data_IF_873813964322
#
_entry.id   IF_873813964322
#
_cell.length_a   1.000
_cell.length_b   1.000
_cell.length_c   1.000
_cell.angle_alpha   90.00
_cell.angle_beta   90.00
_cell.angle_gamma   90.00
#
_symmetry.space_group_name_H-M   'P 1'
#
loop_
_entity.id
_entity.type
_entity.pdbx_description
1 polymer ?
#
# COMPACT_ATOMS: atom_id res chain seq x y z
N UNK A 1 17.44 -8.49 36.72
CA UNK A 1 16.30 -7.51 36.79
C UNK A 1 16.74 -6.10 35.97
N UNK A 2 17.90 -5.95 35.83
CA UNK A 2 18.15 -4.37 35.32
C UNK A 2 18.90 -4.17 33.92
N UNK A 3 18.38 -4.67 32.85
CA UNK A 3 18.18 -3.95 31.76
C UNK A 3 17.06 -2.94 31.57
N UNK A 4 18.00 -1.67 30.38
CA UNK A 4 17.06 -0.57 30.42
C UNK A 4 16.16 -1.09 29.69
N UNK A 5 15.12 -0.35 29.29
CA UNK A 5 13.81 -0.90 28.75
C UNK A 5 14.23 -0.32 27.09
N UNK A 6 14.01 -0.65 26.02
CA UNK A 6 14.22 -0.45 24.86
C UNK A 6 13.60 0.70 23.93
N UNK A 7 14.38 1.53 23.05
CA UNK A 7 14.13 2.53 23.03
C UNK A 7 12.40 2.19 22.40
N UNK A 8 12.08 1.49 21.41
CA UNK A 8 10.83 0.73 21.02
C UNK A 8 10.03 0.87 21.67
N UNK A 9 9.93 0.74 22.95
CA UNK A 9 8.58 0.87 24.06
C UNK A 9 7.86 2.87 23.90
N UNK A 10 8.98 3.48 23.80
CA UNK A 10 9.20 5.40 23.23
C UNK A 10 8.92 5.74 22.51
N UNK A 11 8.39 4.26 21.20
CA UNK A 11 8.83 4.95 20.03
C UNK A 11 7.65 6.16 19.41
N UNK A 12 6.13 5.87 20.24
CA UNK A 12 5.47 7.21 19.80
C UNK A 12 5.93 8.32 20.18
N UNK A 13 6.81 8.72 21.47
CA UNK A 13 6.97 9.34 22.05
C UNK A 13 8.23 10.21 20.86
N UNK A 14 9.05 9.46 20.81
CA UNK A 14 10.40 9.31 19.59
C UNK A 14 10.34 10.14 18.14
N UNK A 15 9.34 9.23 17.88
CA UNK A 15 8.17 9.93 16.47
C UNK A 15 7.91 11.59 16.64
N UNK A 16 7.16 11.72 17.74
CA UNK A 16 6.97 12.81 18.24
C UNK A 16 7.79 14.02 18.34
N UNK A 17 8.93 13.77 19.20
CA UNK A 17 10.20 14.72 19.21
C UNK A 17 10.51 14.36 18.05
N UNK A 18 11.01 13.48 17.26
CA UNK A 18 11.47 13.65 15.72
C UNK A 18 11.12 15.00 14.63
N UNK A 19 9.71 15.05 14.87
CA UNK A 19 8.73 16.04 13.82
C UNK A 19 9.19 17.08 14.33
N UNK A 20 9.04 17.68 15.45
CA UNK A 20 9.50 18.65 16.22
C UNK A 20 10.84 19.42 16.09
N UNK A 21 11.75 18.31 15.73
CA UNK A 21 12.89 18.73 15.81
C UNK A 21 12.96 18.97 14.45
N UNK A 22 12.58 18.44 13.52
CA UNK A 22 12.53 18.35 12.60
C UNK A 22 12.07 19.89 11.97
N UNK A 23 11.07 20.36 12.02
CA UNK A 23 10.09 20.95 11.79
C UNK A 23 10.55 22.72 12.81
N UNK A 24 10.97 22.91 13.89
CA UNK A 24 11.83 23.90 14.91
C UNK A 24 12.09 25.15 14.10
N UNK A 25 12.88 24.31 13.07
CA UNK A 25 14.22 25.67 12.21
C UNK A 25 13.52 26.45 10.81
N UNK A 26 12.50 25.59 10.74
CA UNK A 26 11.73 25.30 9.01
C UNK A 26 10.72 26.12 8.63
N UNK A 27 10.32 27.63 8.72
CA UNK A 27 9.20 27.96 8.72
C UNK A 27 7.89 27.88 7.60
N UNK A 28 8.41 26.62 6.61
CA UNK A 28 7.76 26.19 5.65
C UNK A 28 8.31 24.70 5.76
N UNK A 29 8.01 23.75 6.27
CA UNK A 29 7.76 22.64 7.06
C UNK A 29 6.48 21.99 6.58
N UNK A 30 5.49 22.89 6.62
CA UNK A 30 4.13 22.47 6.27
C UNK A 30 3.96 23.07 4.25
N UNK A 31 4.63 23.42 3.72
CA UNK A 31 4.80 23.51 2.95
C UNK A 31 5.76 22.32 1.35
N UNK A 32 5.24 22.33 0.56
CA UNK A 32 5.75 22.12 -0.31
C UNK A 32 7.17 22.79 -1.08
N UNK A 33 6.48 24.19 -1.69
CA UNK A 33 6.78 25.45 -1.69
C UNK A 33 8.00 25.88 -1.03
N UNK A 34 9.55 26.17 -1.79
CA UNK A 34 10.59 26.59 -0.64
C UNK A 34 10.79 26.06 0.30
N UNK A 35 10.63 24.54 0.41
CA UNK A 35 11.19 23.76 2.38
C UNK A 35 12.14 23.05 1.57
N UNK A 36 13.64 23.12 2.18
CA UNK A 36 14.54 22.49 1.90
C UNK A 36 14.43 20.76 1.71
N UNK A 37 13.71 20.64 2.18
CA UNK A 37 13.64 18.40 2.64
C UNK A 37 12.49 18.12 1.76
N UNK A 38 11.48 18.89 1.64
CA UNK A 38 10.76 18.72 0.34
C UNK A 38 10.90 18.64 -1.27
N UNK A 39 10.66 17.27 -1.47
CA UNK A 39 10.58 16.87 -3.04
C UNK A 39 9.45 17.46 -3.49
N UNK A 40 9.76 17.89 -4.53
CA UNK A 40 9.15 19.31 -5.57
C UNK A 40 8.47 17.59 -6.96
N UNK A 41 6.90 17.20 -5.95
CA UNK A 41 6.42 16.60 -6.95
C UNK A 41 5.35 17.43 -7.70
N UNK A 42 5.18 16.96 -8.57
CA UNK A 42 4.05 17.98 -9.73
C UNK A 42 2.80 17.15 -9.29
N UNK A 43 1.97 17.50 -7.90
CA UNK A 43 0.70 17.04 -7.82
C UNK A 43 -0.41 17.38 -8.23
N UNK A 44 -1.08 16.66 -8.99
CA UNK A 44 -2.65 17.50 -9.57
C UNK A 44 -3.51 17.80 -8.58
N UNK A 45 -3.96 19.30 -9.13
CA UNK A 45 -5.11 20.05 -9.08
C UNK A 45 -6.56 19.34 -9.10
N UNK A 46 -7.24 18.59 -8.20
CA UNK A 46 -8.24 18.32 -8.25
C UNK A 46 -9.25 18.23 -7.27
N UNK A 47 -9.90 19.31 -7.10
CA UNK A 47 -10.69 19.89 -5.93
C UNK A 47 -12.09 18.70 -6.03
N UNK A 48 -12.83 18.31 -7.02
CA UNK A 48 -13.67 17.45 -6.83
C UNK A 48 -13.17 15.87 -6.22
N UNK A 49 -11.77 15.53 -6.49
CA UNK A 49 -11.31 14.29 -6.07
C UNK A 49 -11.01 14.93 -4.51
N UNK A 50 -10.54 15.80 -3.62
CA UNK A 50 -10.58 16.02 -2.72
C UNK A 50 -11.50 16.12 -2.04
N UNK A 51 -12.66 16.66 -2.49
CA UNK A 51 -14.01 16.61 -1.61
C UNK A 51 -14.52 15.82 -1.33
N UNK A 52 -14.48 14.73 -2.84
CA UNK A 52 -15.02 13.30 -2.45
C UNK A 52 -14.12 11.99 -1.65
N UNK A 53 -12.52 12.65 -1.29
CA UNK A 53 -11.43 11.83 0.00
C UNK A 53 -12.00 12.06 1.41
N UNK A 54 -12.37 13.58 1.23
CA UNK A 54 -12.33 14.56 2.38
C UNK A 54 -14.34 14.20 3.14
N UNK A 55 -15.05 14.07 2.22
CA UNK A 55 -16.55 14.06 2.87
C UNK A 55 -16.75 12.77 2.11
N UNK A 56 -15.61 11.22 2.78
CA UNK A 56 -15.99 10.40 2.37
C UNK A 56 -16.84 9.46 1.86
N UNK A 57 -16.98 9.90 0.18
CA UNK A 57 -17.49 9.66 -0.58
C UNK A 57 -16.61 9.01 -2.00
N UNK A 58 -15.20 8.60 -1.52
CA UNK A 58 -14.42 7.71 -2.33
C UNK A 58 -15.00 6.29 -3.40
N UNK A 59 -15.96 6.04 -2.50
CA UNK A 59 -16.67 4.42 -3.32
C UNK A 59 -16.05 3.86 -2.55
N UNK A 60 -15.17 3.68 -2.01
CA UNK A 60 -13.82 2.68 -1.38
C UNK A 60 -14.50 2.75 -0.08
N UNK A 61 -15.43 1.56 0.86
CA UNK A 61 -15.31 1.35 1.94
C UNK A 61 -14.36 1.70 2.85
N UNK A 62 -13.77 0.81 2.65
CA UNK A 62 -12.34 0.93 3.64
C UNK A 62 -12.36 2.86 4.07
N UNK A 63 -11.72 3.55 2.85
CA UNK A 63 -11.17 5.11 3.14
C UNK A 63 -12.41 5.83 3.71
N UNK A 64 -13.88 5.35 3.07
CA UNK A 64 -14.46 6.02 3.21
C UNK A 64 -15.03 5.74 4.79
N UNK A 65 -14.88 4.86 5.40
CA UNK A 65 -15.28 4.50 6.92
C UNK A 65 -13.92 5.38 8.08
N UNK A 66 -12.41 5.43 6.98
CA UNK A 66 -12.03 5.47 7.82
C UNK A 66 -11.95 7.27 8.16
N UNK A 67 -12.21 7.83 7.26
CA UNK A 67 -12.71 8.65 6.48
C UNK A 67 -14.16 9.70 7.61
N UNK A 68 -15.02 9.01 7.97
CA UNK A 68 -15.96 8.85 8.15
C UNK A 68 -15.56 8.97 10.13
N UNK A 69 -15.01 8.24 10.55
CA UNK A 69 -14.55 8.18 11.74
C UNK A 69 -13.66 9.13 12.46
N UNK A 70 -12.80 9.73 10.94
CA UNK A 70 -11.95 10.78 11.71
C UNK A 70 -13.11 12.27 11.91
N UNK A 71 -14.25 12.12 11.13
CA UNK A 71 -14.90 13.08 11.45
C UNK A 71 -15.61 13.10 12.35
N UNK A 72 -16.25 11.77 12.47
CA UNK A 72 -16.81 12.26 13.85
C UNK A 72 -15.86 12.06 15.04
N UNK A 73 -15.43 11.07 15.40
CA UNK A 73 -14.61 11.15 17.09
C UNK A 73 -13.42 11.66 16.62
N UNK A 74 -12.60 12.55 15.87
CA UNK A 74 -11.10 13.28 15.71
C UNK A 74 -10.54 12.62 15.76
N UNK A 75 -10.21 11.22 15.70
CA UNK A 75 -9.37 10.29 15.98
C UNK A 75 -9.42 9.21 14.86
N UNK A 76 -8.17 8.52 14.39
CA UNK A 76 -8.22 7.26 13.50
C UNK A 76 -6.67 6.89 13.85
N UNK A 77 -6.78 5.43 14.10
CA UNK A 77 -5.38 4.53 14.21
C UNK A 77 -4.12 4.63 12.93
N UNK A 78 -3.02 4.90 13.67
CA UNK A 78 -2.05 5.09 12.30
C UNK A 78 -1.96 4.41 10.93
N UNK A 79 -2.06 3.47 11.08
CA UNK A 79 -2.54 2.68 9.96
C UNK A 79 -3.21 3.05 9.17
N UNK A 80 -4.71 3.54 9.70
CA UNK A 80 -6.00 4.35 8.74
C UNK A 80 -5.59 5.29 8.25
N UNK A 81 -4.87 6.29 9.26
CA UNK A 81 -3.83 7.18 8.17
C UNK A 81 -3.30 6.99 7.05
N UNK A 82 -2.32 6.15 7.28
CA UNK A 82 -1.59 5.45 6.30
C UNK A 82 -2.18 5.28 4.75
N UNK A 83 -3.38 4.28 5.14
CA UNK A 83 -4.29 4.21 3.83
C UNK A 83 -4.81 5.41 3.69
N UNK A 84 -5.40 6.38 4.31
CA UNK A 84 -5.75 7.65 3.77
C UNK A 84 -5.09 8.16 2.88
N UNK A 85 -3.86 8.79 3.83
CA UNK A 85 -2.88 9.26 3.17
C UNK A 85 -2.25 9.06 1.91
N UNK A 86 -1.96 7.78 1.71
CA UNK A 86 -1.51 6.77 0.69
C UNK A 86 -2.68 7.22 -1.03
N UNK A 87 -4.13 6.59 -0.16
CA UNK A 87 -5.13 6.83 -1.35
C UNK A 87 -5.26 8.47 -1.86
N UNK A 88 -5.02 9.33 -1.21
CA UNK A 88 -5.59 10.77 -1.67
C UNK A 88 -3.21 11.04 -2.24
N UNK A 89 -2.60 10.75 -1.93
CA UNK A 89 -1.64 11.43 -2.67
C UNK A 89 -0.65 9.63 -3.52
N UNK A 90 0.24 9.63 -3.40
CA UNK A 90 1.16 8.42 -4.50
C UNK A 90 0.40 7.34 -4.56
N UNK A 91 -0.62 6.63 -4.14
CA UNK A 91 -1.58 5.92 -4.27
C UNK A 91 -2.59 5.72 -5.24
N UNK A 92 -3.15 6.98 -5.53
CA UNK A 92 -4.23 6.53 -5.79
C UNK A 92 -4.53 7.82 -6.71
N UNK A 93 -5.27 9.00 -6.18
CA UNK A 93 -5.94 10.63 -6.58
C UNK A 93 -4.57 11.23 -6.99
N UNK A 94 -3.38 11.39 -6.65
CA UNK A 94 -2.25 12.12 -6.63
C UNK A 94 -2.34 13.41 -6.87
N UNK A 95 -3.03 13.70 -5.62
CA UNK A 95 -3.54 15.36 -4.97
C UNK A 95 -2.06 15.66 -3.73
N UNK A 96 -1.74 16.53 -3.70
CA UNK A 96 -0.72 17.09 -2.86
C UNK A 96 -1.13 16.89 -1.40
N UNK A 97 0.13 16.14 -0.61
CA UNK A 97 -0.24 15.93 0.60
C UNK A 97 -0.59 17.47 1.19
N UNK A 98 0.04 18.74 1.02
CA UNK A 98 -0.56 19.71 1.66
C UNK A 98 -1.95 19.98 1.90
N UNK A 99 -2.31 19.24 0.63
CA UNK A 99 -4.23 18.98 1.31
C UNK A 99 -4.82 18.51 1.67
N UNK A 100 -4.20 17.04 2.13
CA UNK A 100 -4.75 16.08 3.23
C UNK A 100 -4.32 16.94 4.48
N UNK A 101 -3.16 17.49 4.63
CA UNK A 101 -2.54 17.87 6.37
C UNK A 101 -3.83 18.85 6.64
N UNK A 102 -3.85 19.97 5.91
CA UNK A 102 -5.29 20.79 6.13
C UNK A 102 -6.49 20.04 6.92
N UNK A 103 -6.91 18.97 5.58
CA UNK A 103 -8.13 18.08 5.95
C UNK A 103 -7.84 17.72 7.98
N UNK A 104 -6.66 16.69 7.78
CA UNK A 104 -6.23 16.58 9.43
C UNK A 104 -6.03 18.05 9.91
N UNK A 105 -5.88 18.79 9.89
CA UNK A 105 -5.76 19.46 10.79
C UNK A 105 -6.81 20.21 11.32
N UNK A 106 -8.13 20.41 10.40
CA UNK A 106 -9.34 20.46 10.89
C UNK A 106 -10.39 19.49 11.72
N UNK A 107 -9.82 18.14 11.66
CA UNK A 107 -10.47 17.21 12.33
C UNK A 107 -9.81 16.41 12.96
N UNK A 108 -8.32 16.24 13.26
CA UNK A 108 -7.27 15.31 13.97
C UNK A 108 -7.25 15.88 15.25
N UNK A 109 -7.73 15.30 16.10
CA UNK A 109 -7.28 15.89 18.09
C UNK A 109 -5.70 15.82 18.14
N UNK A 110 -5.34 15.05 17.26
CA UNK A 110 -3.63 15.01 17.98
C UNK A 110 -3.11 15.54 16.85
N UNK A 111 -3.31 16.34 15.81
CA UNK A 111 -2.27 16.62 14.58
C UNK A 111 -2.13 18.51 15.38
N UNK A 112 -0.52 18.23 15.93
CA UNK A 112 0.25 19.22 16.01
C UNK A 112 1.08 19.70 14.86
N UNK A 113 0.90 21.01 14.16
CA UNK A 113 1.20 21.34 13.10
C UNK A 113 2.93 20.43 12.61
N UNK A 114 4.06 20.38 13.60
CA UNK A 114 5.20 19.85 13.44
C UNK A 114 4.71 18.24 12.90
N UNK A 115 3.79 17.75 13.73
CA UNK A 115 3.70 16.08 13.56
C UNK A 115 2.79 15.90 12.44
N UNK A 116 1.72 16.83 11.88
CA UNK A 116 0.84 16.36 11.08
C UNK A 116 1.79 17.09 9.71
N UNK A 117 2.19 17.96 9.62
CA UNK A 117 3.18 18.10 8.32
C UNK A 117 4.53 17.38 8.27
N UNK A 118 4.85 16.83 8.73
CA UNK A 118 5.80 15.36 9.11
C UNK A 118 5.61 14.40 9.00
N UNK A 119 4.59 13.80 9.39
CA UNK A 119 3.68 12.58 8.50
C UNK A 119 3.74 12.55 7.24
N UNK A 120 2.58 13.77 6.93
CA UNK A 120 1.73 13.55 5.04
C UNK A 120 3.14 14.21 4.56
N UNK A 121 4.64 14.66 4.71
CA UNK A 121 5.76 14.48 3.79
C UNK A 121 6.05 12.87 4.07
N UNK A 122 6.19 12.22 5.43
CA UNK A 122 6.88 10.57 4.77
C UNK A 122 5.48 10.30 4.57
N UNK A 123 4.05 10.45 4.79
CA UNK A 123 3.44 8.82 3.92
C UNK A 123 3.37 9.32 2.28
N UNK A 124 3.68 10.30 1.68
CA UNK A 124 3.90 11.04 0.65
C UNK A 124 4.73 10.38 -0.38
N UNK A 125 5.82 10.06 0.59
CA UNK A 125 7.65 9.83 -0.18
C UNK A 125 7.21 11.01 -0.50
N UNK A 126 7.44 12.72 0.22
CA UNK A 126 8.09 14.01 0.06
C UNK A 126 9.35 14.24 0.81
N UNK A 127 9.49 13.53 2.10
CA UNK A 127 10.81 13.68 2.47
C UNK A 127 11.19 12.44 3.40
N UNK A 128 11.94 12.41 4.46
CA UNK A 128 12.50 11.37 5.16
C UNK A 128 12.76 9.85 4.73
N UNK A 129 11.66 9.36 3.75
CA UNK A 129 11.95 7.74 3.34
C UNK A 129 11.35 7.86 2.31
N UNK A 130 12.23 7.39 0.90
CA UNK A 130 11.69 7.33 0.02
C UNK A 130 11.10 5.62 -0.65
N UNK A 131 10.56 4.95 0.25
CA UNK A 131 9.86 3.50 -0.16
C UNK A 131 8.45 3.20 -0.59
N UNK A 132 8.73 4.58 -2.12
CA UNK A 132 7.22 4.64 -2.90
C UNK A 132 6.54 3.27 -2.97
N UNK A 133 7.25 2.19 -3.42
CA UNK A 133 6.97 0.82 -3.99
C UNK A 133 5.57 0.05 -3.28
N UNK A 134 5.90 0.95 -1.78
CA UNK A 134 4.43 -0.54 -1.21
C UNK A 134 3.10 0.80 -0.75
N UNK A 135 2.24 1.19 -1.63
CA UNK A 135 1.07 1.67 -2.03
C UNK A 135 -0.10 0.37 -1.14
N UNK A 136 -0.91 1.27 -0.26
CA UNK A 136 -2.09 0.13 0.53
C UNK A 136 -3.05 0.16 -0.31
N UNK A 137 -3.62 -1.15 -0.80
CA UNK A 137 -5.05 -1.23 -1.35
C UNK A 137 -5.86 -0.89 -0.52
N UNK A 138 -6.89 -0.28 -1.08
CA UNK A 138 -7.66 0.22 -0.61
C UNK A 138 -9.15 -0.51 -0.52
N UNK A 139 -9.05 -1.65 -0.97
CA UNK A 139 -9.99 -2.95 -0.71
C UNK A 139 -9.42 -3.79 0.25
N UNK A 140 -7.53 -4.60 -0.65
CA UNK A 140 -7.12 -5.58 0.30
C UNK A 140 -6.97 -5.23 1.80
N UNK A 141 -6.07 -3.85 1.82
CA UNK A 141 -5.76 -3.67 3.19
C UNK A 141 -6.79 -3.90 4.17
N UNK A 142 -8.20 -3.31 4.41
CA UNK A 142 -9.03 -3.33 5.15
C UNK A 142 -9.42 -4.82 5.33
N UNK A 143 -9.90 -5.36 4.16
CA UNK A 143 -10.09 -6.81 4.13
C UNK A 143 -9.49 -7.97 5.00
N UNK A 144 -7.81 -7.53 5.49
CA UNK A 144 -7.18 -8.31 6.09
C UNK A 144 -6.99 -7.67 7.73
N UNK A 145 -7.30 -6.38 7.60
CA UNK A 145 -7.44 -5.60 9.08
C UNK A 145 -8.53 -5.93 9.76
N UNK A 146 -9.65 -6.42 9.06
CA UNK A 146 -10.93 -6.78 9.39
C UNK A 146 -11.98 -7.58 8.69
N UNK A 147 -11.69 -8.83 8.61
CA UNK A 147 -12.04 -9.56 7.50
C UNK A 147 -14.22 -10.20 7.63
N UNK A 148 -14.63 -9.43 8.21
CA UNK A 148 -15.85 -9.10 8.24
C UNK A 148 -16.85 -7.96 8.22
N UNK A 149 -16.07 -7.13 8.13
CA UNK A 149 -16.17 -5.28 7.90
C UNK A 149 -17.22 -4.98 8.74
N UNK A 150 -16.95 -5.34 10.02
CA UNK A 150 -17.87 -4.68 10.90
C UNK A 150 -17.57 -3.43 11.42
N UNK A 151 -15.93 -3.00 11.56
CA UNK A 151 -16.22 -1.57 11.29
C UNK A 151 -16.65 -0.75 9.78
N UNK A 152 -16.31 -1.44 8.85
CA UNK A 152 -17.18 -1.00 7.92
C UNK A 152 -19.16 -0.70 8.51
N UNK A 153 -19.48 -1.23 8.75
CA UNK A 153 -20.70 -1.61 8.78
C UNK A 153 -21.27 -0.46 10.12
N UNK A 154 -20.16 -0.50 11.02
CA UNK A 154 -20.19 0.89 12.30
C UNK A 154 -20.44 2.24 11.39
N UNK A 155 -19.21 2.62 10.54
CA UNK A 155 -18.90 3.88 10.48
C UNK A 155 -19.91 4.03 9.19
N UNK A 156 -20.05 3.12 8.46
CA UNK A 156 -21.25 3.28 7.16
C UNK A 156 -22.18 2.31 7.25
N UNK A 157 -23.06 2.88 7.82
CA UNK A 157 -24.51 1.98 8.07
C UNK A 157 -25.09 2.07 6.61
N UNK A 158 -25.36 2.36 5.69
CA UNK A 158 -25.47 2.42 4.38
C UNK A 158 -25.09 0.49 4.08
N UNK A 159 -23.84 0.55 4.09
CA UNK A 159 -23.74 -0.92 3.71
C UNK A 159 -23.74 -2.18 4.82
N UNK A 160 -24.50 -1.76 5.70
CA UNK A 160 -24.74 -2.98 6.71
C UNK A 160 -25.41 -3.95 6.14
N UNK A 161 -26.08 -3.90 4.97
CA UNK A 161 -26.41 -5.12 4.47
C UNK A 161 -25.54 -6.33 3.93
N UNK A 162 -24.54 -5.47 2.96
CA UNK A 162 -23.77 -6.38 2.61
C UNK A 162 -22.82 -7.73 3.14
N UNK A 163 -22.51 -8.62 2.41
CA UNK A 163 -22.69 -9.78 2.74
C UNK A 163 -20.55 -9.52 2.88
N UNK A 164 -20.08 -10.18 3.94
CA UNK A 164 -17.97 -9.34 3.93
C UNK A 164 -17.94 -10.06 2.92
N UNK A 165 -18.05 -11.09 1.43
CA UNK A 165 -17.39 -10.81 0.48
C UNK A 165 -17.14 -9.84 0.11
N UNK A 166 -18.56 -8.96 0.09
CA UNK A 166 -18.41 -7.93 -0.92
C UNK A 166 -18.45 -6.40 -0.07
N UNK A 167 -18.38 -6.51 1.24
CA UNK A 167 -18.55 -5.21 2.23
C UNK A 167 -16.96 -3.90 2.20
N UNK A 168 -15.88 -4.63 1.02
CA UNK A 168 -15.12 -3.66 0.98
C UNK A 168 -15.01 -3.52 -0.25
N UNK A 169 -15.66 -4.01 -1.31
CA UNK A 169 -16.31 -4.30 -2.93
C UNK A 169 -17.43 -4.35 -3.42
N UNK A 170 -18.19 -3.13 -2.69
CA UNK A 170 -19.74 -3.76 -3.37
C UNK A 170 -20.36 -3.47 -4.42
N UNK A 171 -19.12 -2.56 -5.41
CA UNK A 171 -19.41 -2.86 -6.95
C UNK A 171 -18.93 -4.00 -7.69
N UNK A 172 -18.66 -4.88 -6.81
CA UNK A 172 -18.60 -6.44 -7.56
C UNK A 172 -19.69 -7.42 -6.76
N UNK A 173 -20.45 -6.66 -6.43
CA UNK A 173 -22.02 -7.30 -5.73
C UNK A 173 -22.47 -7.56 -7.15
N UNK A 174 -23.64 -8.72 -7.42
CA UNK A 174 -24.56 -8.60 -8.43
C UNK A 174 -26.02 -8.16 -7.65
N UNK A 175 -26.84 -7.53 -8.49
CA UNK A 175 -27.77 -6.76 -8.58
C UNK A 175 -29.15 -7.04 -7.65
N UNK A 176 -28.70 -8.44 -7.36
CA UNK A 176 -29.69 -8.78 -6.48
C UNK A 176 -28.87 -8.98 -4.29
N UNK A 177 -27.87 -9.25 -4.86
CA UNK A 177 -27.15 -8.93 -3.64
C UNK A 177 -27.29 -7.59 -3.03
N UNK A 178 -27.43 -6.53 -3.78
CA UNK A 178 -27.43 -5.04 -3.73
C UNK A 178 -28.79 -4.75 -3.52
N UNK A 179 -29.88 -5.42 -4.79
CA UNK A 179 -31.31 -5.26 -3.41
C UNK A 179 -31.42 -5.68 -1.90
N UNK A 180 -30.78 -7.10 -1.89
CA UNK A 180 -31.11 -7.75 -0.54
C UNK A 180 -30.44 -7.14 0.46
N UNK A 181 -29.64 -6.40 0.45
CA UNK A 181 -28.52 -5.36 1.18
C UNK A 181 -29.03 -3.80 1.45
N UNK A 182 -30.50 -3.58 0.30
CA UNK A 182 -30.62 -2.26 0.53
C UNK A 182 -30.29 -1.19 0.14
N UNK A 183 -29.05 -1.50 -0.95
CA UNK A 183 -28.23 -0.37 -1.48
C UNK A 183 -27.66 -1.01 -2.50
N UNK A 184 -28.07 -0.01 -3.68
CA UNK A 184 -27.63 0.17 -4.54
C UNK A 184 -26.25 0.99 -5.25
N UNK A 185 -25.67 0.58 -5.58
CA UNK A 185 -24.23 1.34 -6.16
C UNK A 185 -24.62 2.52 -6.88
N UNK A 186 -24.06 3.39 -6.86
CA UNK A 186 -24.23 4.56 -7.55
C UNK A 186 -25.55 5.26 -7.13
N UNK A 187 -26.37 5.29 -6.57
CA UNK A 187 -27.61 5.69 -5.89
C UNK A 187 -27.61 5.48 -4.60
N UNK A 188 -27.33 5.15 -3.83
CA UNK A 188 -27.34 5.18 -1.94
C UNK A 188 -25.70 5.38 -1.59
N UNK A 189 -24.89 4.79 -2.25
CA UNK A 189 -23.09 4.60 -1.95
C UNK A 189 -22.43 4.97 -2.90
N UNK A 190 -21.71 5.79 -3.51
CA UNK A 190 -20.93 5.93 -4.66
C UNK A 190 -20.44 4.97 -5.17
N UNK A 191 -20.05 5.16 -6.98
CA UNK A 191 -19.07 3.98 -7.21
C UNK A 191 -17.95 4.38 -6.91
N UNK A 192 -16.67 3.44 -7.23
CA UNK A 192 -15.20 4.04 -7.02
C UNK A 192 -15.35 5.18 -7.59
N UNK A 193 -14.55 6.23 -7.56
CA UNK A 193 -14.10 7.32 -8.04
C UNK A 193 -12.67 6.69 -8.73
N UNK A 194 -12.25 5.81 -8.74
CA UNK A 194 -10.82 5.83 -9.44
C UNK A 194 -10.70 4.15 -9.92
N UNK A 195 -10.29 3.50 -10.85
CA UNK A 195 -9.61 2.18 -10.94
C UNK A 195 -8.36 1.98 -10.37
N UNK A 196 -7.99 1.76 -8.91
CA UNK A 196 -6.98 1.44 -8.17
C UNK A 196 -5.91 0.85 -8.74
N UNK A 197 -6.15 -0.59 -9.66
CA UNK A 197 -5.76 -0.83 -10.28
C UNK A 197 -4.47 -0.50 -11.23
N UNK A 198 -5.10 0.41 -11.82
CA UNK A 198 -4.25 1.39 -13.12
C UNK A 198 -3.91 2.82 -12.74
N UNK A 199 -4.54 3.09 -11.17
CA UNK A 199 -4.21 4.48 -11.09
C UNK A 199 -2.99 4.22 -10.16
N UNK A 200 -2.93 3.04 -9.01
CA UNK A 200 -1.48 3.10 -8.34
C UNK A 200 -0.47 2.32 -9.63
N UNK A 201 -0.59 1.67 -10.67
CA UNK A 201 0.43 1.58 -11.69
C UNK A 201 1.04 2.42 -11.95
N UNK A 202 0.24 3.70 -13.01
CA UNK A 202 0.14 5.17 -13.13
C UNK A 202 1.37 5.75 -12.20
N UNK A 203 0.76 6.06 -10.83
CA UNK A 203 1.41 6.52 -9.93
C UNK A 203 2.71 5.87 -9.01
N UNK A 204 2.74 4.91 -9.21
CA UNK A 204 4.18 4.29 -9.07
C UNK A 204 5.06 4.65 -10.10
N UNK A 205 4.63 4.61 -11.31
CA UNK A 205 5.22 5.03 -12.37
C UNK A 205 5.84 6.39 -12.56
N UNK A 206 4.89 7.35 -12.15
CA UNK A 206 5.14 8.59 -11.43
C UNK A 206 6.26 8.99 -10.63
N UNK A 207 5.99 8.34 -9.82
CA UNK A 207 7.61 8.30 -8.83
C UNK A 207 8.68 8.07 -8.67
N UNK A 208 8.85 6.73 -9.53
CA UNK A 208 10.21 6.50 -10.34
C UNK A 208 10.34 7.41 -11.28
N UNK A 209 9.88 7.80 -12.13
CA UNK A 209 10.46 8.77 -13.11
C UNK A 209 11.42 10.15 -12.36
N UNK A 210 10.11 10.58 -11.08
CA UNK A 210 10.67 11.53 -10.40
C UNK A 210 11.69 11.54 -9.52
N UNK A 211 11.99 10.27 -9.01
CA UNK A 211 13.31 9.36 -8.38
C UNK A 211 14.49 9.60 -8.94
N UNK A 212 14.17 9.05 -10.27
CA UNK A 212 15.31 8.57 -11.13
C UNK A 212 15.57 9.95 -11.74
N UNK A 213 14.87 11.31 -12.04
CA UNK A 213 15.27 12.70 -12.26
C UNK A 213 16.18 13.46 -11.02
N UNK A 214 15.87 13.15 -9.80
CA UNK A 214 16.45 13.35 -8.68
C UNK A 214 18.06 13.03 -8.69
N UNK A 215 17.74 11.36 -8.38
CA UNK A 215 18.94 10.97 -8.74
C UNK A 215 20.02 11.56 -9.69
N UNK A 216 19.77 11.44 -11.04
CA UNK A 216 20.88 12.35 -11.58
C UNK A 216 20.81 13.88 -11.54
N UNK A 217 19.82 14.21 -10.96
CA UNK A 217 20.57 15.39 -10.31
C UNK A 217 21.41 15.61 -8.98
N UNK A 218 21.95 14.50 -8.50
CA UNK A 218 22.63 14.71 -7.06
C UNK A 218 23.65 13.45 -7.18
N UNK A 219 24.13 13.42 -8.82
CA UNK A 219 25.14 12.80 -8.78
C UNK A 219 25.86 11.69 -8.20
N UNK A 220 24.50 10.88 -7.42
CA UNK A 220 24.46 9.71 -7.34
C UNK A 220 24.00 7.68 -7.42
N UNK A 221 24.27 7.59 -8.55
CA UNK A 221 24.15 6.47 -9.08
C UNK A 221 23.81 5.37 -8.27
N UNK A 222 23.38 5.19 -6.93
CA UNK A 222 22.75 4.01 -6.40
C UNK A 222 21.68 4.03 -6.26
N UNK A 223 20.23 2.70 -6.23
CA UNK A 223 19.62 2.55 -5.64
C UNK A 223 18.43 2.36 -7.00
N UNK A 224 18.88 2.21 -7.53
CA UNK A 224 18.36 1.89 -9.89
C UNK A 224 18.38 -0.11 -9.68
N UNK A 225 18.29 -0.43 -8.95
CA UNK A 225 17.78 -1.75 -9.15
C UNK A 225 16.70 -2.51 -8.87
N UNK A 226 15.54 -2.84 -9.67
CA UNK A 226 14.12 -3.34 -8.99
C UNK A 226 14.81 -4.85 -9.28
N UNK A 227 14.54 -5.50 -8.62
CA UNK A 227 14.26 -7.02 -8.39
C UNK A 227 12.89 -7.10 -9.13
N UNK A 228 13.10 -8.28 -10.35
CA UNK A 228 11.95 -8.38 -10.79
C UNK A 228 11.31 -9.72 -10.18
N UNK A 229 10.28 -9.97 -9.54
CA UNK A 229 10.46 -10.86 -8.90
C UNK A 229 9.34 -12.17 -9.56
N UNK A 230 9.98 -12.27 -10.45
CA UNK A 230 9.71 -13.73 -11.55
C UNK A 230 9.58 -15.25 -11.02
N UNK A 231 8.54 -15.14 -9.77
CA UNK A 231 7.98 -16.40 -9.30
C UNK A 231 6.39 -16.22 -8.88
N UNK A 232 5.47 -16.14 -10.03
CA UNK A 232 4.44 -16.58 -10.09
C UNK A 232 3.65 -16.46 -11.61
N UNK A 233 4.77 -17.59 -12.29
CA UNK A 233 3.87 -18.12 -13.53
C UNK A 233 3.01 -19.05 -12.76
N UNK A 234 2.02 -19.41 -12.77
CA UNK A 234 0.83 -20.80 -12.79
C UNK A 234 1.08 -20.97 -14.22
N UNK A 235 1.17 -22.64 -14.05
CA UNK A 235 0.95 -23.61 -15.38
C UNK A 235 -0.60 -23.45 -15.84
N UNK A 236 -0.65 -22.91 -17.65
CA UNK A 236 -2.02 -23.31 -18.25
C UNK A 236 -1.69 -24.19 -19.24
N UNK A 237 -2.02 -25.37 -19.05
CA UNK A 237 -1.77 -26.45 -20.12
C UNK A 237 -3.00 -26.53 -21.01
N UNK A 238 -2.38 -26.30 -22.16
CA UNK A 238 -3.50 -26.15 -23.56
C UNK A 238 -2.68 -26.34 -24.89
N UNK A 239 -2.47 -27.68 -24.95
CA UNK A 239 -2.12 -28.17 -25.91
C UNK A 239 -3.16 -28.79 -27.35
N UNK A 240 -2.54 -27.91 -28.84
CA UNK A 240 -2.80 -28.30 -29.75
C UNK A 240 -1.87 -28.47 -30.90
N UNK A 241 -2.06 -29.24 -31.97
CA UNK A 241 -1.20 -29.45 -32.77
C UNK A 241 -1.02 -28.47 -34.26
N UNK A 242 0.10 -28.90 -35.10
CA UNK A 242 0.50 -28.76 -36.67
C UNK A 242 1.67 -27.97 -36.58
N UNK A 243 2.44 -28.33 -37.88
CA UNK A 243 3.51 -27.68 -38.16
C UNK A 243 3.59 -27.43 -39.74
N UNK A 244 4.25 -27.79 -40.70
CA UNK A 244 5.39 -27.47 -40.56
C UNK A 244 6.86 -26.47 -41.83
N UNK A 245 7.94 -26.71 -41.54
CA UNK A 245 8.98 -26.04 -42.49
C UNK A 245 9.43 -24.48 -42.15
N UNK A 246 10.38 -23.86 -42.90
CA UNK A 246 11.52 -24.68 -43.49
C UNK A 246 13.33 -23.82 -43.23
N UNK A 247 14.15 -24.99 -43.47
CA UNK A 247 15.51 -24.49 -44.24
C UNK A 247 16.00 -23.24 -43.78
N UNK A 248 17.18 -22.69 -43.82
CA UNK A 248 18.49 -23.30 -44.06
C UNK A 248 19.97 -23.39 -43.16
N UNK A 249 20.91 -24.15 -43.30
CA UNK A 249 22.79 -23.43 -43.50
C UNK A 249 23.48 -22.54 -42.77
N UNK A 250 24.51 -22.86 -42.13
CA UNK A 250 25.17 -23.78 -42.64
C UNK A 250 27.27 -23.84 -41.50
N UNK A 251 27.40 -25.06 -41.40
CA UNK A 251 28.81 -24.88 -41.51
C UNK A 251 29.81 -24.26 -40.46
N UNK A 252 30.63 -25.16 -39.06
CA UNK A 252 31.46 -26.03 -39.76
C UNK A 252 31.99 -27.01 -38.72
N UNK A 253 32.67 -28.48 -38.41
CA UNK A 253 33.38 -28.92 -38.00
C UNK A 253 34.38 -28.48 -36.58
N UNK A 254 34.96 -28.95 -35.35
CA UNK A 254 35.18 -30.34 -35.30
C UNK A 254 35.92 -30.89 -33.75
N UNK A 255 35.43 -31.48 -33.02
CA UNK A 255 35.77 -33.33 -33.07
C UNK A 255 35.60 -33.80 -31.84
N UNK A 256 36.38 -34.72 -31.90
CA UNK A 256 35.66 -35.52 -30.22
C UNK A 256 37.02 -36.05 -29.37
N UNK A 257 36.94 -36.62 -28.41
CA UNK A 257 36.84 -37.84 -28.17
C UNK A 257 35.88 -38.06 -26.79
N UNK A 258 35.16 -39.33 -26.28
CA UNK A 258 34.60 -39.83 -25.13
C UNK A 258 35.41 -40.43 -24.23
N UNK A 259 34.96 -40.36 -23.20
CA UNK A 259 35.32 -41.55 -21.87
C UNK A 259 33.93 -41.62 -20.65
N UNK A 260 33.66 -43.02 -20.75
CA UNK A 260 33.14 -43.01 -19.86
C UNK A 260 33.34 -43.40 -18.23
N UNK A 261 32.54 -43.30 -17.19
CA UNK A 261 32.50 -44.94 -16.05
C UNK A 261 32.12 -43.97 -14.86
N UNK A 262 31.99 -44.68 -13.82
CA UNK A 262 31.63 -45.20 -12.29
C UNK A 262 31.38 -44.30 -11.34
N UNK A 263 30.11 -44.56 -11.36
CA UNK A 263 28.84 -44.75 -10.52
C UNK A 263 29.50 -45.11 -9.15
N UNK A 264 29.43 -44.94 -7.96
CA UNK A 264 29.33 -45.36 -6.87
C UNK A 264 28.32 -45.06 -5.34
N UNK A 265 27.10 -45.40 -5.07
CA UNK A 265 26.25 -45.17 -3.50
C UNK A 265 27.07 -45.57 -2.83
N UNK A 266 26.45 -44.48 -1.82
CA UNK A 266 26.81 -44.71 -0.16
C UNK A 266 25.43 -44.38 0.47
N UNK A 267 24.88 -45.14 1.78
CA UNK A 267 23.53 -45.26 2.12
C UNK A 267 24.10 -45.22 4.17
N UNK A 268 23.37 -44.83 4.71
CA UNK A 268 23.16 -44.51 6.13
C UNK A 268 23.34 -43.19 6.46
N UNK A 269 22.37 -42.55 7.31
CA UNK A 269 21.16 -43.06 8.44
C UNK A 269 20.31 -42.14 8.88
N UNK A 270 19.24 -42.72 9.67
CA UNK A 270 18.47 -42.30 10.33
C UNK A 270 18.53 -41.16 11.55
N UNK A 271 18.04 -40.40 12.08
CA UNK A 271 17.28 -40.14 13.13
C UNK A 271 16.09 -38.99 13.28
N UNK A 272 14.92 -38.95 13.78
CA UNK A 272 14.18 -38.42 13.86
C UNK A 272 14.06 -37.98 15.76
N UNK A 273 13.31 -36.68 15.78
CA UNK A 273 12.02 -36.85 16.69
C UNK A 273 11.17 -35.91 16.58
N UNK A 274 9.77 -36.63 16.77
CA UNK A 274 8.53 -36.00 16.86
C UNK A 274 8.66 -35.74 18.40
N UNK A 275 7.66 -34.53 18.57
CA UNK A 275 7.27 -34.15 19.89
C UNK A 275 5.97 -33.26 19.47
N UNK A 276 4.86 -33.62 20.10
CA UNK A 276 3.79 -33.11 19.94
C UNK A 276 3.33 -32.41 21.12
N UNK A 277 2.86 -30.76 21.61
CA UNK A 277 1.09 -31.07 22.66
C UNK A 277 1.05 -29.45 22.74
N UNK A 278 -0.08 -29.30 22.02
CA UNK A 278 -1.19 -28.29 22.10
C UNK A 278 -1.21 -26.88 23.32
N UNK A 279 -2.36 -26.10 22.97
CA UNK A 279 -2.27 -24.99 23.49
C UNK A 279 -2.56 -24.15 25.06
N UNK A 280 -2.26 -23.03 24.70
CA UNK A 280 -2.73 -22.34 26.21
C UNK A 280 -4.17 -21.73 26.48
N UNK A 281 -5.00 -21.69 27.46
CA UNK A 281 -6.21 -21.08 27.84
C UNK A 281 -6.14 -20.02 28.56
N UNK A 282 -6.92 -19.79 28.94
CA UNK A 282 -6.98 -18.15 29.31
C UNK A 282 -7.18 -18.76 31.38
N UNK A 283 -7.11 -17.65 32.00
CA UNK A 283 -7.64 -17.72 33.40
C UNK A 283 -7.74 -16.58 34.04
N UNK A 284 -9.08 -16.21 34.51
CA UNK A 284 -9.63 -15.01 35.10
C UNK A 284 -8.60 -13.50 35.56
#
# INVERSE_FOLDING_TARGET
KNSSPPLSLYGQLLWREFFYTAATNNPRFDKMEGNPICVRIPWDKNPEALAKWAEAKTGFPWIDAIMTQLRQEGWIHHLARHAVACFLTRGDLWISWEEGMKVFEELLLDADWSVNAGSWMWLSCSSFFQQFFHCYCPVGFGRRTDPSGDYIRRYLPVLRGFPAKYIYDPWNAPEEVQKAARCIIGTHYPRPMVNHAEASRINIERMKQIYQQLSCYRGLGLLATVPVNTNNAGRVDTGTSQGPGRSSEDVSRKEGPSQTERRQKRRHGDVEPERSSKPWKQSK
#
